data_IF_004802437035
#
_entry.id   IF_004802437035
#
_cell.length_a   1.000
_cell.length_b   1.000
_cell.length_c   1.000
_cell.angle_alpha   90.00
_cell.angle_beta   90.00
_cell.angle_gamma   90.00
#
_symmetry.space_group_name_H-M   'P 1'
#
loop_
_entity.id
_entity.type
_entity.pdbx_description
1 polymer ?
#
# COMPACT_ATOMS: atom_id res chain seq x y z
N UNK A 1 -22.00 2.63 -10.38
CA UNK A 1 -21.41 1.53 -11.18
C UNK A 1 -21.11 0.91 -10.04
N UNK A 2 -21.31 -0.07 -9.69
CA UNK A 2 -21.76 -0.96 -8.21
C UNK A 2 -20.15 -1.32 -8.08
N UNK A 3 -19.15 -0.86 -6.86
CA UNK A 3 -18.77 -1.05 -5.95
C UNK A 3 -18.64 -2.55 -5.79
N UNK A 4 -18.68 -3.60 -6.44
CA UNK A 4 -18.66 -4.73 -6.37
C UNK A 4 -17.80 -5.43 -4.70
N UNK A 5 -18.57 -5.54 -3.97
CA UNK A 5 -18.00 -5.95 -2.69
C UNK A 5 -17.36 -7.49 -3.03
N UNK A 6 -16.91 -7.86 -2.28
CA UNK A 6 -16.01 -9.22 -2.15
C UNK A 6 -16.60 -10.02 -0.98
N UNK A 7 -17.11 -11.02 -1.84
CA UNK A 7 -17.64 -12.05 -1.10
C UNK A 7 -16.59 -12.47 0.70
N UNK A 8 -17.51 -12.89 1.72
CA UNK A 8 -16.60 -12.60 2.94
C UNK A 8 -16.03 -13.90 2.79
N UNK A 9 -14.98 -13.81 3.14
CA UNK A 9 -13.46 -15.13 3.03
C UNK A 9 -12.60 -15.24 1.65
N UNK A 10 -13.34 -14.16 1.05
CA UNK A 10 -12.22 -13.54 -0.15
C UNK A 10 -10.82 -12.91 0.20
N UNK A 11 -9.73 -13.55 0.10
CA UNK A 11 -8.59 -12.89 0.67
C UNK A 11 -7.46 -12.91 -0.68
N UNK A 12 -6.61 -12.06 -0.37
CA UNK A 12 -5.20 -11.52 -1.54
C UNK A 12 -4.32 -13.06 -0.78
N UNK A 13 -4.54 -13.97 -1.97
CA UNK A 13 -3.62 -15.29 -1.80
C UNK A 13 -3.31 -15.67 -3.48
N UNK A 14 -2.57 -14.27 -4.00
CA UNK A 14 -1.78 -14.77 -5.06
C UNK A 14 -0.79 -16.08 -5.21
N UNK A 15 -0.33 -16.59 -6.32
CA UNK A 15 0.62 -17.30 -6.94
C UNK A 15 1.73 -16.72 -7.14
N UNK A 16 3.16 -17.28 -6.85
CA UNK A 16 4.66 -16.66 -7.32
C UNK A 16 4.41 -15.76 -9.01
N UNK A 17 3.60 -16.62 -9.52
CA UNK A 17 3.38 -16.07 -11.06
C UNK A 17 2.73 -15.37 -11.04
N UNK A 18 1.59 -15.05 -10.40
CA UNK A 18 0.68 -13.51 -10.41
C UNK A 18 0.85 -12.64 -9.52
N UNK A 19 2.08 -12.83 -8.88
CA UNK A 19 2.45 -11.53 -8.31
C UNK A 19 3.91 -11.00 -9.27
N UNK A 20 4.01 -11.66 -9.72
CA UNK A 20 5.25 -11.50 -11.01
C UNK A 20 4.60 -10.15 -11.71
N UNK A 21 3.71 -11.29 -12.79
CA UNK A 21 2.84 -11.30 -14.01
C UNK A 21 1.88 -9.94 -13.69
N UNK A 22 1.35 -9.52 -12.61
CA UNK A 22 0.06 -9.21 -12.73
C UNK A 22 0.52 -7.92 -11.79
N UNK A 23 1.09 -7.65 -10.68
CA UNK A 23 1.81 -6.78 -10.01
C UNK A 23 3.10 -5.85 -9.95
N UNK A 24 4.23 -7.11 -9.87
CA UNK A 24 5.13 -6.49 -10.29
C UNK A 24 5.83 -5.91 -11.75
N UNK A 25 5.78 -6.75 -12.92
CA UNK A 25 5.84 -6.07 -14.43
C UNK A 25 4.49 -5.34 -14.44
N UNK A 26 3.13 -4.79 -14.28
CA UNK A 26 2.60 -4.03 -14.58
C UNK A 26 2.98 -2.65 -13.62
N UNK A 27 3.71 -2.58 -12.55
CA UNK A 27 4.02 -1.41 -11.80
C UNK A 27 5.07 -0.67 -12.72
N UNK A 28 5.80 -1.79 -13.28
CA UNK A 28 7.19 -1.27 -13.63
C UNK A 28 7.10 -0.85 -15.29
N UNK A 29 5.98 -1.36 -16.05
CA UNK A 29 5.36 -0.88 -17.21
C UNK A 29 4.41 -0.33 -17.00
N UNK A 30 4.13 0.67 -15.67
CA UNK A 30 3.37 1.13 -15.75
C UNK A 30 2.03 1.41 -16.21
N UNK A 31 1.66 -0.07 -16.07
CA UNK A 31 0.36 -0.81 -16.36
C UNK A 31 -0.77 -0.86 -14.97
N UNK A 32 -1.95 -0.76 -15.43
CA UNK A 32 -3.10 -0.73 -14.33
C UNK A 32 -2.61 -2.34 -13.41
N UNK A 33 -2.24 -1.60 -11.69
CA UNK A 33 -2.46 -2.61 -11.14
C UNK A 33 -3.19 -2.93 -10.58
N UNK A 34 -3.59 -4.47 -10.35
CA UNK A 34 -5.47 -4.80 -9.48
C UNK A 34 -5.01 -4.35 -8.08
N UNK A 35 -5.77 -3.85 -7.33
CA UNK A 35 -5.98 -3.34 -6.25
C UNK A 35 -5.17 -2.47 -5.52
N UNK A 36 -4.34 -1.49 -6.36
CA UNK A 36 -3.26 -0.56 -6.13
C UNK A 36 -3.34 0.08 -4.71
N UNK A 37 -4.57 0.13 -4.41
CA UNK A 37 -4.60 1.06 -3.19
C UNK A 37 -4.10 -0.04 -1.97
N UNK A 38 -4.05 -1.23 -2.43
CA UNK A 38 -3.51 -2.48 -1.08
C UNK A 38 -2.16 -2.77 -1.06
N UNK A 39 -1.09 -2.04 -2.21
CA UNK A 39 0.13 -2.28 -2.28
C UNK A 39 0.86 -1.25 -2.02
N UNK A 40 1.03 -0.41 -0.73
CA UNK A 40 1.69 0.78 -0.45
C UNK A 40 3.11 0.30 -0.93
N UNK A 41 3.96 1.83 -1.56
CA UNK A 41 5.21 2.01 -1.68
C UNK A 41 5.71 2.30 -0.31
N UNK A 42 6.74 1.61 -0.27
CA UNK A 42 7.92 2.27 0.99
C UNK A 42 9.08 2.82 0.19
N UNK A 43 9.84 3.23 0.57
CA UNK A 43 11.21 3.81 0.18
C UNK A 43 12.05 2.20 0.89
N UNK A 44 13.01 2.02 -0.43
CA UNK A 44 13.58 1.07 0.18
C UNK A 44 14.93 1.22 1.91
N UNK A 45 15.63 2.51 2.31
CA UNK A 45 16.21 2.49 3.12
C UNK A 45 15.27 2.48 4.32
N UNK A 46 13.87 2.87 3.88
CA UNK A 46 12.77 2.80 5.03
C UNK A 46 12.79 1.06 5.96
N UNK A 47 12.19 0.45 4.47
CA UNK A 47 12.36 -1.33 4.84
C UNK A 47 13.05 -1.83 4.62
N UNK A 48 14.91 -1.39 4.65
CA UNK A 48 15.90 -2.62 4.90
C UNK A 48 16.11 -2.07 6.27
N UNK A 49 16.00 -0.96 7.10
CA UNK A 49 16.57 -0.37 8.24
C UNK A 49 15.32 -0.39 9.06
N UNK A 50 13.96 -1.29 9.18
CA UNK A 50 13.02 -1.20 9.96
C UNK A 50 12.57 -2.34 10.35
N UNK A 51 12.94 -2.53 11.66
CA UNK A 51 12.73 -4.10 12.50
C UNK A 51 11.36 -4.28 11.75
N UNK A 52 11.08 -5.22 11.61
CA UNK A 52 9.94 -5.83 10.48
C UNK A 52 8.52 -5.99 11.40
N UNK A 53 8.37 -5.96 12.72
CA UNK A 53 7.31 -6.06 13.65
C UNK A 53 6.73 -4.43 13.16
N UNK A 54 7.45 -3.62 13.19
CA UNK A 54 7.22 -2.22 12.65
C UNK A 54 6.73 -1.97 11.55
N UNK A 55 6.41 -2.64 10.44
CA UNK A 55 6.32 -2.29 8.81
C UNK A 55 4.64 -2.02 8.93
N UNK A 56 3.76 -2.42 9.88
CA UNK A 56 2.72 -2.34 9.91
C UNK A 56 2.22 -0.79 9.68
N UNK A 57 1.34 -0.69 8.08
CA UNK A 57 0.88 0.28 7.27
C UNK A 57 -0.25 0.88 8.50
N UNK A 58 -0.87 0.69 9.53
CA UNK A 58 -1.59 1.92 10.40
C UNK A 58 -0.79 2.60 10.82
N UNK A 59 0.08 2.27 11.42
CA UNK A 59 1.41 3.04 12.19
C UNK A 59 1.94 4.24 11.20
N UNK A 60 2.12 3.76 9.47
CA UNK A 60 2.89 4.69 9.12
C UNK A 60 1.50 5.93 8.68
N UNK A 61 -0.27 4.99 8.02
CA UNK A 61 -0.83 6.22 7.85
C UNK A 61 -1.10 7.06 8.99
N UNK A 62 -1.22 6.76 9.98
CA UNK A 62 -1.40 7.60 11.12
C UNK A 62 0.00 8.92 11.47
N UNK A 63 0.60 8.35 10.99
CA UNK A 63 1.62 9.67 11.81
C UNK A 63 1.99 10.74 10.01
N UNK A 64 1.74 10.05 8.86
CA UNK A 64 1.39 10.94 7.76
C UNK A 64 -0.13 11.92 8.07
N UNK A 65 -1.34 11.16 8.52
CA UNK A 65 -1.86 12.22 9.22
C UNK A 65 -1.26 12.99 10.26
N UNK A 66 -1.00 12.77 11.18
CA UNK A 66 -0.65 13.69 12.14
C UNK A 66 0.49 14.94 11.25
N UNK A 67 1.02 14.60 10.49
CA UNK A 67 2.10 15.98 10.04
C UNK A 67 1.65 16.37 8.71
N UNK A 68 0.03 16.29 8.65
CA UNK A 68 -0.57 16.83 7.39
C UNK A 68 -1.67 17.93 8.41
N UNK A 69 -1.83 17.29 9.48
CA UNK A 69 -2.36 17.85 10.10
C UNK A 69 -1.89 18.64 10.97
N UNK A 70 -0.60 19.11 11.51
CA UNK A 70 0.11 20.03 11.92
C UNK A 70 0.73 21.20 10.80
N UNK A 71 1.06 20.61 9.72
CA UNK A 71 0.84 21.59 8.82
C UNK A 71 -0.24 22.28 8.50
N UNK A 72 -1.32 22.21 8.74
CA UNK A 72 -2.35 22.83 8.33
C UNK A 72 -2.86 23.75 9.53
N UNK A 73 -2.28 23.22 10.58
CA UNK A 73 -2.09 24.18 11.62
C UNK A 73 -1.45 25.80 11.94
N UNK A 74 -0.53 25.22 11.48
CA UNK A 74 0.97 26.49 11.00
C UNK A 74 0.46 26.91 10.34
N UNK A 75 0.43 26.79 8.86
CA UNK A 75 -0.20 27.84 7.69
C UNK A 75 -1.53 28.35 7.95
N UNK A 76 -2.70 28.38 9.19
CA UNK A 76 -3.61 28.97 9.13
C UNK A 76 -3.52 30.07 10.33
#
# INVERSE_FOLDING_TARGET
MSSGQLPVGFRFMPTDKELVTHYLMNKVFDRPVPAAEAIQDIDATQFYSTHPKNLDSTKIREEKKKITEKRKEIFS
#
